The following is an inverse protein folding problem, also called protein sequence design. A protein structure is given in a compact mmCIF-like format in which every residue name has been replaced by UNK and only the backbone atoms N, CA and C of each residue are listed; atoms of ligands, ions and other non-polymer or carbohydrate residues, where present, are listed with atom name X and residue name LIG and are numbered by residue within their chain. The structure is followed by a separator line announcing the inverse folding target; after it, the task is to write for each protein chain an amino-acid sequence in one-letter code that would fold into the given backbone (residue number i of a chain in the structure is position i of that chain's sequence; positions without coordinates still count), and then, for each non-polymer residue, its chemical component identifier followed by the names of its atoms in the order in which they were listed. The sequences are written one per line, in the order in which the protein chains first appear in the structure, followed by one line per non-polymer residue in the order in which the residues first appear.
data_IF_467366839338
#
_entry.id   IF_467366839338
#
_cell.length_a   1.000
_cell.length_b   1.000
_cell.length_c   1.000
_cell.angle_alpha   90.00
_cell.angle_beta   90.00
_cell.angle_gamma   90.00
#
_symmetry.space_group_name_H-M   'P 1'
#
loop_
_entity.id
_entity.type
_entity.pdbx_description
1 polymer ?
#
# COMPACT_ATOMS: atom_id res chain seq x y z
N UNK A 1 -16.03 36.21 -34.87
CA UNK A 1 -16.18 35.69 -33.66
C UNK A 1 -15.98 34.41 -33.64
N UNK A 2 -14.67 34.17 -33.34
CA UNK A 2 -13.34 32.65 -33.35
C UNK A 2 -12.77 32.60 -32.19
N UNK A 3 -12.82 33.57 -31.28
CA UNK A 3 -11.89 33.98 -30.18
C UNK A 3 -12.44 32.91 -28.67
N UNK A 4 -13.95 33.54 -28.96
CA UNK A 4 -14.80 32.97 -27.52
C UNK A 4 -14.87 31.28 -27.31
N UNK A 5 -14.40 30.02 -28.34
CA UNK A 5 -14.47 29.17 -28.26
C UNK A 5 -13.14 28.69 -27.66
N UNK A 6 -12.26 28.57 -28.24
CA UNK A 6 -10.75 28.28 -27.27
C UNK A 6 -10.44 28.20 -26.00
N UNK A 7 -10.85 29.29 -25.61
CA UNK A 7 -11.34 30.10 -24.26
C UNK A 7 -12.04 29.15 -23.37
N UNK A 8 -12.61 28.92 -23.10
CA UNK A 8 -14.04 27.55 -22.94
C UNK A 8 -13.73 26.46 -22.85
N UNK A 9 -12.85 25.68 -24.20
CA UNK A 9 -12.60 24.45 -23.97
C UNK A 9 -11.52 24.33 -23.01
N UNK A 10 -10.73 25.40 -22.85
CA UNK A 10 -9.18 25.36 -22.45
C UNK A 10 -9.82 25.60 -20.49
N UNK A 11 -10.16 26.17 -20.61
CA UNK A 11 -10.94 26.08 -18.86
C UNK A 11 -11.43 24.95 -18.86
N UNK A 12 -12.36 23.79 -19.23
CA UNK A 12 -13.10 22.74 -19.14
C UNK A 12 -12.16 22.10 -18.97
N UNK A 13 -10.70 22.02 -19.83
CA UNK A 13 -9.71 21.10 -19.36
C UNK A 13 -8.88 21.22 -18.54
N UNK A 14 -8.66 22.38 -18.36
CA UNK A 14 -8.27 23.02 -16.64
C UNK A 14 -8.62 22.10 -15.58
N UNK A 15 -9.79 22.59 -15.46
CA UNK A 15 -11.08 22.26 -14.45
C UNK A 15 -11.10 20.71 -14.34
N UNK A 16 -11.19 19.77 -15.58
CA UNK A 16 -11.34 18.63 -15.76
C UNK A 16 -9.54 17.99 -14.75
N UNK A 17 -8.27 18.39 -15.42
CA UNK A 17 -7.18 18.30 -15.10
C UNK A 17 -7.55 18.55 -13.71
N UNK A 18 -7.78 19.19 -12.84
CA UNK A 18 -7.57 19.85 -11.48
C UNK A 18 -8.56 18.68 -10.75
N UNK A 19 -9.49 18.25 -11.31
CA UNK A 19 -10.00 17.56 -10.61
C UNK A 19 -9.86 16.02 -10.52
N UNK A 20 -9.39 15.69 -11.66
CA UNK A 20 -8.18 14.49 -12.01
C UNK A 20 -7.04 14.17 -10.94
N UNK A 21 -6.64 15.61 -10.55
CA UNK A 21 -5.36 15.42 -9.99
C UNK A 21 -6.02 15.37 -8.24
N UNK A 22 -7.10 16.45 -8.03
CA UNK A 22 -7.35 15.85 -6.81
C UNK A 22 -7.79 14.78 -6.19
N UNK A 23 -8.41 14.04 -7.15
CA UNK A 23 -9.14 12.58 -6.71
C UNK A 23 -8.03 11.55 -6.86
N UNK A 24 -6.62 11.76 -7.64
CA UNK A 24 -4.92 11.24 -7.06
C UNK A 24 -4.96 11.70 -6.35
N UNK A 25 -4.79 12.57 -5.50
CA UNK A 25 -4.21 12.95 -4.55
C UNK A 25 -4.80 12.62 -3.47
N UNK A 26 -6.22 12.72 -3.28
CA UNK A 26 -6.91 11.75 -2.33
C UNK A 26 -7.26 10.47 -2.12
N UNK A 27 -7.02 9.44 -3.52
CA UNK A 27 -6.40 8.31 -3.29
C UNK A 27 -5.18 7.81 -2.76
N UNK A 28 -4.04 8.80 -3.01
CA UNK A 28 -2.85 8.72 -2.39
C UNK A 28 -3.07 8.30 -0.99
N UNK A 29 -4.14 9.30 -0.36
CA UNK A 29 -4.04 10.17 1.15
C UNK A 29 -4.84 9.18 2.23
N UNK A 30 -5.91 8.06 1.62
CA UNK A 30 -6.74 7.28 1.76
C UNK A 30 -5.96 6.39 3.06
N UNK A 31 -6.06 6.62 3.93
CA UNK A 31 -5.92 5.72 4.86
C UNK A 31 -6.60 4.59 4.66
N UNK A 32 -6.55 3.32 4.67
CA UNK A 32 -7.11 2.22 4.43
C UNK A 32 -7.25 1.34 5.89
N UNK A 33 -8.07 1.85 6.87
CA UNK A 33 -7.99 1.59 7.84
C UNK A 33 -6.96 0.87 9.11
N UNK A 34 -7.43 0.68 10.30
CA UNK A 34 -6.25 0.27 10.90
C UNK A 34 -6.35 -1.11 11.07
N UNK A 35 -5.25 -1.93 10.57
CA UNK A 35 -5.49 -3.65 10.78
C UNK A 35 -4.50 -4.13 11.61
N UNK A 36 -5.03 -5.53 12.18
CA UNK A 36 -3.81 -6.09 13.15
C UNK A 36 -3.47 -7.45 12.24
N UNK A 37 -2.22 -7.41 12.44
CA UNK A 37 -1.37 -8.66 11.22
C UNK A 37 -1.53 -9.47 12.46
N UNK A 38 -1.84 -10.72 12.47
CA UNK A 38 -2.56 -12.04 12.48
C UNK A 38 -0.98 -13.19 12.12
N UNK A 39 -0.40 -13.30 11.06
CA UNK A 39 0.20 -13.92 10.65
C UNK A 39 1.38 -13.31 9.91
N UNK A 40 2.76 -13.78 9.87
CA UNK A 40 3.19 -14.25 8.78
C UNK A 40 3.50 -15.39 8.02
N UNK A 41 2.82 -14.75 6.90
CA UNK A 41 2.77 -16.42 6.13
C UNK A 41 4.17 -16.66 5.29
N UNK A 42 3.98 -15.57 4.40
CA UNK A 42 5.71 -15.46 3.65
C UNK A 42 6.32 -14.28 3.74
N UNK A 43 8.01 -14.31 3.30
CA UNK A 43 8.83 -13.38 3.57
C UNK A 43 8.32 -11.91 2.99
N UNK A 44 7.35 -11.72 2.24
CA UNK A 44 6.72 -10.64 1.79
C UNK A 44 5.29 -10.53 1.85
N UNK A 45 4.68 -11.70 2.47
CA UNK A 45 3.55 -11.93 2.35
C UNK A 45 2.79 -11.86 3.92
N UNK A 46 1.89 -10.79 4.81
CA UNK A 46 1.37 -10.74 6.04
C UNK A 46 0.11 -11.03 5.86
N UNK A 47 -0.60 -11.35 6.75
CA UNK A 47 -2.04 -11.89 7.31
C UNK A 47 -2.89 -11.18 8.38
N UNK A 48 -3.81 -10.20 7.83
CA UNK A 48 -4.14 -9.05 8.36
C UNK A 48 -5.80 -9.88 8.94
N UNK A 49 -5.78 -9.75 10.63
CA UNK A 49 -7.34 -10.25 11.07
C UNK A 49 -8.46 -9.90 11.08
N UNK A 50 -8.87 -9.15 10.05
CA UNK A 50 -9.89 -8.17 9.13
C UNK A 50 -9.58 -7.82 7.44
N UNK A 51 -10.69 -8.58 6.58
CA UNK A 51 -10.74 -8.33 5.11
C UNK A 51 -9.96 -6.94 4.68
N UNK A 52 -9.14 -6.53 3.93
CA UNK A 52 -9.49 -5.36 3.15
C UNK A 52 -10.11 -5.47 2.07
N UNK A 53 -10.58 -4.23 2.29
CA UNK A 53 -11.68 -3.96 0.79
C UNK A 53 -11.08 -2.94 -0.23
N UNK A 54 -10.86 -3.01 -1.51
CA UNK A 54 -10.35 -2.47 -1.95
C UNK A 54 -10.59 -2.36 -3.88
N UNK A 55 -11.49 -1.56 -4.20
CA UNK A 55 -11.84 -1.70 -5.85
C UNK A 55 -13.16 -2.86 -5.91
N UNK A 56 -13.80 -2.87 -5.03
CA UNK A 56 -14.77 -4.06 -5.01
C UNK A 56 -14.04 -5.43 -4.96
N UNK A 57 -12.76 -5.49 -4.73
CA UNK A 57 -12.21 -6.89 -4.15
C UNK A 57 -12.03 -6.97 -2.60
N UNK A 58 -11.78 -7.88 -1.82
CA UNK A 58 -11.80 -8.16 -0.33
C UNK A 58 -10.85 -9.23 -0.34
N UNK A 59 -10.32 -9.17 0.97
CA UNK A 59 -9.62 -10.25 1.31
C UNK A 59 -8.08 -10.35 2.42
N UNK A 60 -7.41 -11.02 2.75
CA UNK A 60 -6.68 -11.15 4.29
C UNK A 60 -5.31 -10.83 4.02
N UNK A 61 -4.88 -11.26 2.42
CA UNK A 61 -3.06 -10.97 2.62
C UNK A 61 -2.89 -9.38 2.02
N UNK A 62 -1.44 -9.09 2.60
CA UNK A 62 -0.88 -8.04 2.44
C UNK A 62 0.34 -8.35 1.62
N UNK A 63 0.87 -7.53 0.54
CA UNK A 63 2.21 -7.68 0.41
C UNK A 63 2.44 -6.11 0.16
N UNK A 64 3.20 -5.99 1.46
CA UNK A 64 4.28 -4.46 2.06
C UNK A 64 5.19 -4.15 0.70
N UNK A 65 4.95 -2.95 0.12
CA UNK A 65 5.85 -2.22 -0.90
C UNK A 65 6.67 -1.67 -0.32
N UNK A 66 8.30 -2.24 -0.58
CA UNK A 66 9.26 -1.27 -0.56
C UNK A 66 9.87 -2.39 0.43
N UNK A 67 9.51 -3.19 0.49
CA UNK A 67 9.83 -4.82 1.33
C UNK A 67 9.93 -5.70 0.47
N UNK A 68 11.38 -5.97 0.01
CA UNK A 68 11.37 -7.61 -1.13
C UNK A 68 12.65 -8.22 -0.31
N UNK A 69 12.65 -8.75 0.87
CA UNK A 69 13.12 -10.08 0.84
C UNK A 69 13.51 -11.11 -0.23
N UNK A 70 14.71 -11.06 -0.91
CA UNK A 70 15.08 -12.24 -1.68
C UNK A 70 15.29 -13.25 -0.80
N UNK A 71 15.03 -14.26 -0.72
CA UNK A 71 15.28 -15.58 -0.97
C UNK A 71 15.36 -16.13 0.73
N UNK A 72 14.55 -16.65 0.66
CA UNK A 72 13.90 -17.40 2.59
C UNK A 72 15.66 -18.25 2.63
N UNK A 73 15.98 -19.27 1.06
CA UNK A 73 17.06 -20.27 1.63
C UNK A 73 17.87 -19.74 1.90
N UNK A 74 18.51 -18.33 1.87
CA UNK A 74 19.59 -17.91 2.62
C UNK A 74 19.48 -17.24 3.98
N UNK A 75 20.41 -17.59 4.79
CA UNK A 75 20.82 -17.06 6.24
C UNK A 75 20.00 -15.45 6.10
N UNK A 76 20.17 -14.96 5.48
CA UNK A 76 19.90 -13.41 5.23
C UNK A 76 17.99 -13.15 5.09
N UNK A 77 17.99 -14.14 4.55
CA UNK A 77 16.63 -14.14 3.92
C UNK A 77 15.26 -14.15 5.46
N UNK A 78 16.33 -15.83 5.73
CA UNK A 78 15.80 -16.05 7.37
C UNK A 78 15.89 -15.18 8.45
N UNK A 79 16.68 -14.23 8.73
CA UNK A 79 16.98 -13.35 9.67
C UNK A 79 16.18 -12.25 9.93
N UNK A 80 15.49 -11.76 8.02
CA UNK A 80 14.68 -10.60 7.87
C UNK A 80 13.24 -11.12 8.73
N UNK A 81 13.18 -12.45 8.06
CA UNK A 81 12.34 -13.35 8.72
C UNK A 81 11.11 -13.21 10.15
N UNK A 82 12.56 -13.21 11.20
CA UNK A 82 12.94 -13.25 12.09
C UNK A 82 12.77 -12.09 12.57
N UNK A 83 13.40 -10.96 12.23
CA UNK A 83 13.40 -9.74 12.66
C UNK A 83 11.99 -9.39 11.97
N UNK A 84 11.15 -9.09 11.20
CA UNK A 84 9.70 -9.04 10.82
C UNK A 84 8.92 -10.01 11.37
N UNK A 85 8.85 -10.73 11.71
CA UNK A 85 8.01 -11.55 13.31
C UNK A 85 8.30 -10.64 14.66
N UNK A 86 9.50 -10.30 14.84
CA UNK A 86 9.80 -9.59 16.32
C UNK A 86 9.04 -8.32 16.03
N UNK A 87 8.82 -7.87 14.90
CA UNK A 87 8.18 -6.21 15.06
C UNK A 87 6.81 -6.21 14.63
N UNK A 88 6.07 -7.12 14.21
CA UNK A 88 5.05 -7.08 13.88
C UNK A 88 4.20 -7.84 14.42
N UNK A 89 4.49 -9.15 15.35
CA UNK A 89 3.96 -9.82 15.77
C UNK A 89 2.56 -9.69 16.68
N UNK A 90 1.35 -9.23 16.60
CA UNK A 90 0.63 -8.84 17.63
C UNK A 90 0.59 -7.58 17.42
N UNK A 91 1.15 -6.86 16.71
CA UNK A 91 0.63 -5.38 16.47
C UNK A 91 -0.38 -4.83 15.67
N UNK A 92 -0.32 -3.87 15.53
CA UNK A 92 -1.83 -2.98 15.18
C UNK A 92 -0.69 -2.46 13.93
N UNK A 93 -1.06 -2.36 12.50
CA UNK A 93 -0.39 -1.95 11.86
C UNK A 93 -1.43 -0.89 10.97
N UNK A 94 -1.27 0.33 10.22
CA UNK A 94 -1.78 0.49 8.95
C UNK A 94 -1.57 0.81 7.81
N UNK A 95 -3.08 0.12 6.93
CA UNK A 95 -2.48 0.19 5.45
C UNK A 95 -2.82 1.05 4.40
N UNK A 96 -1.86 2.04 4.24
CA UNK A 96 -1.95 3.01 3.47
C UNK A 96 -2.15 2.73 1.65
N UNK A 97 -1.51 3.98 0.69
CA UNK A 97 -1.57 3.71 -0.38
C UNK A 97 -1.93 2.34 -1.03
N UNK A 98 -2.97 2.01 -1.65
CA UNK A 98 -2.52 0.48 -2.18
C UNK A 98 -2.91 0.82 -3.75
N UNK A 99 -2.17 -0.10 -4.43
CA UNK A 99 -1.63 -0.07 -5.52
C UNK A 99 -2.34 -1.10 -6.82
N UNK A 100 -2.56 -2.58 -5.96
CA UNK A 100 -2.75 -3.63 -6.66
C UNK A 100 -3.52 -4.69 -5.85
N UNK A 101 -4.25 -5.48 -6.48
CA UNK A 101 -4.46 -7.12 -6.36
C UNK A 101 -3.36 -7.80 -7.50
N UNK A 102 -2.10 -8.65 -6.34
CA UNK A 102 -1.62 -9.40 -7.31
C UNK A 102 -1.76 -10.85 -6.05
N UNK A 103 -1.99 -11.85 -7.27
CA UNK A 103 -3.03 -13.48 -6.49
C UNK A 103 -3.43 -13.13 -5.29
N UNK A 104 -4.21 -12.26 -5.10
CA UNK A 104 -5.09 -12.39 -4.01
C UNK A 104 -4.51 -12.02 -2.65
N UNK A 105 -2.99 -11.17 -3.14
CA UNK A 105 -2.69 -10.18 -1.98
C UNK A 105 -2.87 -8.72 -2.45
N UNK A 106 -3.31 -7.96 -1.50
CA UNK A 106 -3.58 -6.40 -1.80
C UNK A 106 -1.52 -5.84 -1.33
N UNK A 107 -1.32 -5.73 -2.75
CA UNK A 107 -0.38 -4.58 -2.79
C UNK A 107 -0.28 -3.05 -2.42
N UNK A 108 0.31 -2.44 -1.31
CA UNK A 108 -0.20 -1.25 -0.63
C UNK A 108 1.51 -1.13 0.33
N UNK A 109 1.42 -0.13 0.35
CA UNK A 109 2.34 0.66 1.83
C UNK A 109 2.09 0.18 3.16
N UNK A 110 2.84 -0.60 3.92
CA UNK A 110 2.21 -0.69 5.77
C UNK A 110 2.94 0.21 6.74
N UNK A 111 2.65 0.83 7.50
CA UNK A 111 2.90 1.57 8.49
C UNK A 111 2.94 0.80 10.19
N UNK A 112 3.84 0.90 10.79
CA UNK A 112 3.46 1.18 12.09
C UNK A 112 3.98 2.22 12.86
N UNK A 113 2.90 2.86 13.34
CA UNK A 113 2.45 4.05 13.88
C UNK A 113 2.80 5.42 12.49
N UNK A 114 3.94 5.81 12.74
CA UNK A 114 4.73 7.29 11.47
C UNK A 114 5.51 6.42 10.97
N UNK A 115 6.06 5.61 11.06
CA UNK A 115 6.73 4.91 10.37
C UNK A 115 6.63 3.46 9.12
N UNK A 116 7.16 3.47 7.73
CA UNK A 116 6.68 2.67 6.87
C UNK A 116 7.59 1.25 7.00
N UNK A 117 6.90 0.47 6.87
CA UNK A 117 7.81 -1.10 7.36
C UNK A 117 9.07 -1.45 6.56
N UNK A 118 8.83 -0.78 5.14
CA UNK A 118 10.75 -0.75 4.22
C UNK A 118 11.38 0.02 4.90
N UNK A 119 11.20 0.72 6.05
CA UNK A 119 12.15 1.84 6.18
C UNK A 119 13.05 0.91 7.66
N UNK A 120 12.28 0.19 8.21
CA UNK A 120 12.70 -0.51 9.03
C UNK A 120 13.77 -2.24 8.67
N UNK A 121 13.85 -2.00 7.17
CA UNK A 121 14.52 -3.00 6.75
C UNK A 121 15.31 -2.97 5.29
N UNK A 122 16.16 -1.57 5.57
CA UNK A 122 16.42 -0.47 4.46
C UNK A 122 17.40 -1.57 3.24
N UNK A 123 17.78 -2.56 4.16
CA UNK A 123 18.70 -3.32 3.51
C UNK A 123 18.23 -4.63 2.50
N UNK A 124 16.90 -5.11 2.45
CA UNK A 124 15.95 -5.97 2.12
C UNK A 124 14.66 -5.55 0.39
#
# INVERSE_FOLDING_TARGET
MLWNFELFDMLIAKDQVQKETQLVEKAKGATMSAFRVTSIIYENTLEASSDWKWNGETGTRVRPVGYNTRGLHTTKGQKSKDALSKLINGQQVELRTAYKVDRGRLVCEVFIGSRNLAEFFPEY
#
